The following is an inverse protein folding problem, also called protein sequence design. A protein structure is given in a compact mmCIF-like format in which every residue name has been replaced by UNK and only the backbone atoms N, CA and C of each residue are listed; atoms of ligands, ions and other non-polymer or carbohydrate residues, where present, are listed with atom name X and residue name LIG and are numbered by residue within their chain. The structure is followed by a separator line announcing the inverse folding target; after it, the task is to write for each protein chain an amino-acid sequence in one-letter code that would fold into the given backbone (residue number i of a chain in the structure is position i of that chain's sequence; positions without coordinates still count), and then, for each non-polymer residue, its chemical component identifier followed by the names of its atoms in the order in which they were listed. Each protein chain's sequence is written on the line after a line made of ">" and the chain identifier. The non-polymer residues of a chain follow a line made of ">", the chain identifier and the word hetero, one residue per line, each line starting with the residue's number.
data_IF_917017323411
#
_entry.id   IF_917017323411
#
_cell.length_a   1.000
_cell.length_b   1.000
_cell.length_c   1.000
_cell.angle_alpha   90.00
_cell.angle_beta   90.00
_cell.angle_gamma   90.00
#
_symmetry.space_group_name_H-M   'P 1'
#
loop_
_entity.id
_entity.type
_entity.pdbx_description
1 polymer ?
#
# COMPACT_ATOMS: atom_id res chain seq x y z
N UNK A 1 20.75 35.97 -17.24
CA UNK A 1 21.17 35.07 -15.94
C UNK A 1 20.21 34.13 -15.54
N UNK A 2 19.86 32.49 -15.80
CA UNK A 2 19.12 31.91 -15.70
C UNK A 2 19.16 31.59 -13.91
N UNK A 3 18.35 31.81 -13.31
CA UNK A 3 18.58 31.16 -11.81
C UNK A 3 18.63 29.86 -11.51
N UNK A 4 19.32 29.35 -11.07
CA UNK A 4 18.86 27.75 -10.34
C UNK A 4 17.65 27.41 -9.72
N UNK A 5 17.06 26.96 -10.36
CA UNK A 5 16.15 25.70 -10.34
C UNK A 5 16.75 24.09 -10.53
N UNK A 6 16.84 23.41 -9.19
CA UNK A 6 15.94 22.76 -8.23
C UNK A 6 16.74 22.44 -7.63
N UNK A 7 16.02 22.49 -6.35
CA UNK A 7 16.46 22.04 -5.16
C UNK A 7 16.66 20.47 -5.11
N UNK A 8 17.66 19.88 -5.15
CA UNK A 8 18.14 18.40 -5.45
C UNK A 8 17.78 17.75 -3.78
N UNK A 9 16.59 18.04 -3.51
CA UNK A 9 16.00 17.02 -2.13
C UNK A 9 14.67 16.69 -2.56
N UNK A 10 14.12 16.60 -3.29
CA UNK A 10 12.87 15.15 -3.21
C UNK A 10 13.15 13.99 -2.86
N UNK A 11 13.49 14.34 -1.42
CA UNK A 11 13.42 12.73 -0.61
C UNK A 11 11.93 11.89 -1.12
N UNK A 12 12.50 10.46 -1.57
CA UNK A 12 11.40 9.57 -2.27
C UNK A 12 10.49 9.39 -0.83
N UNK A 13 9.37 10.33 -0.92
CA UNK A 13 8.35 10.25 -0.04
C UNK A 13 7.17 9.60 -0.40
N UNK A 14 7.34 9.28 -1.90
CA UNK A 14 5.91 8.89 -2.51
C UNK A 14 6.26 7.42 -2.86
N UNK A 15 4.76 6.25 -2.50
CA UNK A 15 4.89 5.21 -2.91
C UNK A 15 5.30 4.94 -4.21
N UNK A 16 6.29 3.94 -4.25
CA UNK A 16 6.56 3.11 -5.88
C UNK A 16 5.00 2.79 -6.73
N UNK A 17 4.84 3.51 -7.91
CA UNK A 17 4.16 3.36 -8.99
C UNK A 17 3.47 1.43 -8.57
N UNK A 18 4.54 0.89 -8.67
CA UNK A 18 3.96 -0.68 -8.62
C UNK A 18 3.32 -0.84 -7.35
N UNK A 19 3.30 -0.44 -6.06
CA UNK A 19 3.12 -0.59 -4.86
C UNK A 19 1.54 0.35 -5.03
N UNK A 20 1.50 1.18 -5.63
CA UNK A 20 0.20 1.90 -5.80
C UNK A 20 -0.80 1.09 -6.86
N UNK A 21 -0.20 0.21 -8.07
CA UNK A 21 -0.74 -0.37 -9.54
C UNK A 21 -0.99 -1.73 -8.42
N UNK A 22 -0.85 -2.10 -7.43
CA UNK A 22 -0.42 -3.75 -6.59
C UNK A 22 -1.77 -3.41 -5.74
N UNK A 23 -2.09 -2.07 -4.83
CA UNK A 23 -2.58 -1.93 -4.18
C UNK A 23 -4.36 -1.27 -4.69
N UNK A 24 -3.89 -1.19 -6.23
CA UNK A 24 -5.73 -0.84 -7.05
C UNK A 24 -5.95 -2.46 -7.44
N UNK A 25 -5.06 -3.30 -7.62
CA UNK A 25 -5.33 -4.69 -8.51
C UNK A 25 -6.31 -5.93 -7.57
N UNK A 26 -5.74 -5.26 -5.92
CA UNK A 26 -6.39 -6.32 -4.85
C UNK A 26 -7.93 -6.04 -5.05
N UNK A 27 -7.88 -4.91 -4.83
CA UNK A 27 -9.37 -4.67 -4.82
C UNK A 27 -10.85 -5.30 -5.61
N UNK A 28 -11.44 -6.01 -4.66
CA UNK A 28 -12.39 -7.09 -4.86
C UNK A 28 -11.77 -8.44 -4.89
N UNK A 29 -10.67 -9.06 -4.54
CA UNK A 29 -10.25 -9.70 -4.43
C UNK A 29 -10.14 -10.81 -2.81
N UNK A 30 -10.23 -11.43 -2.63
CA UNK A 30 -10.16 -12.48 -1.08
C UNK A 30 -8.66 -12.23 -0.52
N UNK A 31 -8.58 -11.69 0.71
CA UNK A 31 -7.66 -11.71 1.50
C UNK A 31 -6.10 -12.54 0.89
N UNK A 32 -6.36 -14.12 1.21
CA UNK A 32 -5.25 -14.80 0.73
C UNK A 32 -4.97 -14.70 -0.82
N UNK A 33 -5.92 -13.69 -1.47
CA UNK A 33 -5.01 -13.71 -3.08
C UNK A 33 -4.41 -12.48 -2.94
N UNK A 34 -4.91 -11.44 -2.16
CA UNK A 34 -4.63 -10.16 -2.04
C UNK A 34 -2.78 -10.00 -1.49
N UNK A 35 -2.95 -10.63 -0.27
CA UNK A 35 -1.54 -11.26 0.35
C UNK A 35 -0.72 -12.45 -0.42
N UNK A 36 -1.33 -12.58 -1.22
CA UNK A 36 -0.26 -13.64 -2.35
C UNK A 36 0.59 -12.37 -3.76
N UNK A 37 -0.77 -11.48 -3.93
CA UNK A 37 -0.31 -11.04 -5.15
C UNK A 37 0.78 -9.66 -4.39
N UNK A 38 0.59 -9.36 -3.03
CA UNK A 38 1.38 -8.18 -2.68
C UNK A 38 2.71 -8.91 -1.95
N UNK A 39 2.73 -10.12 -1.59
CA UNK A 39 4.27 -10.58 -1.28
C UNK A 39 4.89 -11.32 -2.34
N UNK A 40 3.75 -11.76 -3.68
CA UNK A 40 4.68 -11.88 -4.92
C UNK A 40 5.54 -11.26 -5.56
N UNK A 41 5.04 -9.80 -5.45
CA UNK A 41 5.81 -8.48 -5.88
C UNK A 41 7.51 -8.59 -5.76
N UNK A 42 7.95 -9.22 -6.96
CA UNK A 42 9.56 -9.20 -7.15
C UNK A 42 10.13 -7.97 -7.15
N UNK A 43 9.65 -7.32 -7.78
CA UNK A 43 10.35 -5.70 -8.03
C UNK A 43 10.79 -5.21 -6.65
N UNK A 44 10.20 -5.40 -5.34
CA UNK A 44 10.27 -4.50 -4.15
C UNK A 44 10.07 -5.89 -3.25
N UNK A 45 10.11 -5.68 -1.94
CA UNK A 45 9.47 -6.18 -0.88
C UNK A 45 7.80 -5.60 -0.27
N UNK A 46 7.06 -5.51 -0.57
CA UNK A 46 5.65 -5.10 -0.16
C UNK A 46 5.71 -6.11 1.40
N UNK A 47 4.28 -5.93 2.06
CA UNK A 47 4.00 -6.19 3.27
C UNK A 47 2.87 -5.90 2.84
N UNK A 48 1.60 -6.85 2.82
CA UNK A 48 0.26 -6.74 3.55
C UNK A 48 0.02 -7.02 4.72
N UNK A 49 -0.81 -5.97 5.08
CA UNK A 49 -1.78 -5.90 6.66
C UNK A 49 -3.23 -5.07 6.94
N UNK A 50 -3.62 -5.88 7.09
CA UNK A 50 -5.50 -6.09 7.14
C UNK A 50 -5.53 -5.18 8.84
N UNK A 51 -6.18 -3.80 8.71
CA UNK A 51 -6.75 -3.13 9.15
C UNK A 51 -7.98 -2.57 9.99
N UNK A 52 -8.43 -3.26 8.93
CA UNK A 52 -10.33 -3.42 9.16
C UNK A 52 -10.47 -4.65 8.16
N UNK A 53 -11.66 -5.23 8.80
CA UNK A 53 -12.43 -6.20 8.78
C UNK A 53 -13.69 -7.11 8.87
N UNK A 54 -14.50 -6.43 8.46
CA UNK A 54 -15.73 -6.30 8.65
C UNK A 54 -16.19 -4.71 8.84
N UNK A 55 -16.70 -5.00 10.23
CA UNK A 55 -16.97 -4.03 10.87
C UNK A 55 -16.20 -3.79 12.25
N UNK A 56 -14.85 -4.67 12.14
CA UNK A 56 -14.21 -4.37 13.41
C UNK A 56 -12.69 -3.80 12.72
N UNK A 57 -11.71 -2.61 13.08
CA UNK A 57 -11.65 -2.19 13.69
C UNK A 57 -9.52 -2.65 14.33
N UNK A 58 -8.46 -3.26 13.25
CA UNK A 58 -7.44 -3.66 14.70
C UNK A 58 -6.63 -1.96 14.49
N UNK A 59 -6.51 -1.96 16.01
CA UNK A 59 -5.57 -0.85 16.41
C UNK A 59 -4.02 -0.91 15.64
N UNK A 60 -3.65 -0.28 14.73
CA UNK A 60 -2.54 -0.01 14.20
C UNK A 60 -1.67 1.49 14.49
N UNK A 61 -0.44 1.52 14.55
CA UNK A 61 0.22 2.36 14.39
C UNK A 61 0.37 3.33 13.49
N UNK A 62 0.50 4.51 13.53
CA UNK A 62 0.54 5.58 12.02
C UNK A 62 1.76 5.62 11.90
N UNK A 63 3.14 4.67 11.45
CA UNK A 63 3.97 4.72 11.22
C UNK A 63 4.18 4.76 9.63
N UNK A 64 4.35 5.88 8.78
CA UNK A 64 4.15 5.92 7.58
C UNK A 64 4.96 4.88 6.72
N UNK A 65 4.61 3.84 6.09
CA UNK A 65 5.45 2.63 5.53
C UNK A 65 5.40 2.19 4.15
N UNK A 66 6.43 2.93 3.23
CA UNK A 66 6.19 2.75 1.48
C UNK A 66 6.23 1.26 1.39
N UNK A 67 6.43 0.06 1.80
CA UNK A 67 6.67 -0.86 2.00
C UNK A 67 5.42 -1.95 2.52
N UNK A 68 4.67 -1.02 2.86
CA UNK A 68 3.22 -1.61 3.51
C UNK A 68 2.20 -1.20 2.88
N UNK A 69 1.09 -1.91 2.48
CA UNK A 69 -0.16 -1.98 2.01
C UNK A 69 -1.11 -2.76 2.97
N UNK A 70 -1.90 -1.34 3.41
CA UNK A 70 -2.77 -1.57 4.48
C UNK A 70 -4.28 -2.05 3.68
N UNK A 71 -4.74 -2.95 3.96
CA UNK A 71 -5.98 -3.88 3.23
C UNK A 71 -7.36 -3.54 4.55
N UNK A 72 -8.38 -2.54 3.76
CA UNK A 72 -9.44 -3.09 4.27
C UNK A 72 -10.44 -4.26 3.63
N UNK A 73 -11.07 -5.05 4.80
CA UNK A 73 -11.55 -6.26 4.37
C UNK A 73 -13.29 -5.99 4.60
N UNK A 74 -13.97 -6.57 3.70
CA UNK A 74 -15.84 -6.60 3.69
C UNK A 74 -16.30 -8.12 3.46
N UNK A 75 -16.35 -8.23 3.82
CA UNK A 75 -17.48 -9.73 3.48
C UNK A 75 -16.43 -10.80 3.06
N UNK A 76 -15.12 -10.80 3.15
CA UNK A 76 -14.21 -11.52 2.79
C UNK A 76 -13.57 -10.58 1.40
N UNK A 77 -13.64 -9.85 1.21
CA UNK A 77 -13.17 -9.28 -0.38
C UNK A 77 -12.67 -7.82 0.28
N UNK A 78 -11.40 -7.32 -0.48
CA UNK A 78 -10.95 -6.38 0.17
C UNK A 78 -11.63 -4.88 -0.92
N UNK A 79 -11.98 -4.27 -0.06
CA UNK A 79 -13.09 -2.94 -0.29
C UNK A 79 -12.35 -1.89 -0.44
N UNK A 80 -10.83 -1.92 0.31
CA UNK A 80 -10.17 -0.87 -0.06
C UNK A 80 -8.78 -1.30 0.43
N UNK A 81 -7.09 -0.68 -0.71
CA UNK A 81 -6.24 -0.95 -0.34
C UNK A 81 -5.31 0.39 -0.76
N UNK A 82 -4.45 0.93 0.22
CA UNK A 82 -3.76 2.10 0.29
C UNK A 82 -2.10 1.54 1.11
N UNK A 83 -1.33 2.44 0.50
CA UNK A 83 -0.09 2.00 0.65
C UNK A 83 0.21 3.06 2.48
N UNK A 84 0.79 2.41 3.22
CA UNK A 84 1.12 3.21 4.36
C UNK A 84 1.63 2.15 5.47
#
# INVERSE_FOLDING_TARGET
>A
MPSPDISSSDMQFEPSETALGVAKEVIGKTESEAISLIEGVSSEKLSARVVRRDDENYAVTMDYRLDRINLEIDSGLVTKAYVG
#
